data_IF_568097425486
#
_entry.id   IF_568097425486
#
_cell.length_a   1.000
_cell.length_b   1.000
_cell.length_c   1.000
_cell.angle_alpha   90.00
_cell.angle_beta   90.00
_cell.angle_gamma   90.00
#
_symmetry.space_group_name_H-M   'P 1'
#
loop_
_entity.id
_entity.type
_entity.pdbx_description
1 polymer ?
#
# COMPACT_ATOMS: atom_id res chain seq x y z
N UNK A 1 -0.75 -14.44 13.54
CA UNK A 1 -1.58 -13.29 13.24
C UNK A 1 -1.60 -12.34 12.30
N UNK A 2 0.31 -12.05 12.32
CA UNK A 2 0.57 -10.48 11.24
C UNK A 2 0.18 -10.96 9.71
N UNK A 3 0.70 -12.47 9.75
CA UNK A 3 0.56 -12.84 8.12
C UNK A 3 -0.73 -13.40 7.77
N UNK A 4 -1.82 -13.33 8.52
CA UNK A 4 -2.99 -13.34 8.03
C UNK A 4 -3.55 -12.21 7.83
N UNK A 5 -3.15 -11.13 8.43
CA UNK A 5 -3.74 -9.70 7.99
C UNK A 5 -3.11 -9.23 6.33
N UNK A 6 -1.91 -9.47 5.72
CA UNK A 6 -1.18 -9.39 5.34
C UNK A 6 -1.68 -10.20 3.80
N UNK A 7 -1.90 -11.28 4.03
CA UNK A 7 -2.40 -12.43 3.08
C UNK A 7 -4.42 -11.54 2.67
N UNK A 8 -4.70 -11.33 3.62
CA UNK A 8 -6.21 -11.02 3.51
C UNK A 8 -5.86 -9.27 2.54
N UNK A 9 -4.89 -8.65 3.02
CA UNK A 9 -4.89 -6.94 2.13
C UNK A 9 -4.44 -7.76 0.62
N UNK A 10 -3.60 -8.49 0.52
CA UNK A 10 -3.17 -9.48 -0.83
C UNK A 10 -4.25 -9.79 -1.57
N UNK A 11 -5.55 -10.45 -1.43
CA UNK A 11 -6.54 -11.10 -1.62
C UNK A 11 -7.34 -9.91 -2.02
N UNK A 12 -8.23 -8.80 -1.05
CA UNK A 12 -8.79 -7.70 -1.31
C UNK A 12 -8.29 -7.22 -2.43
N UNK A 13 -6.83 -7.04 -2.38
CA UNK A 13 -6.33 -6.17 -4.02
C UNK A 13 -5.98 -7.22 -5.20
N UNK A 14 -5.95 -8.40 -5.32
CA UNK A 14 -6.05 -9.41 -6.55
C UNK A 14 -7.72 -9.12 -6.34
N UNK A 15 -9.02 -9.01 -5.53
CA UNK A 15 -10.63 -8.93 -5.54
C UNK A 15 -10.69 -7.46 -6.49
N UNK A 16 -10.15 -6.78 -6.12
CA UNK A 16 -10.51 -5.29 -6.47
C UNK A 16 -9.76 -5.12 -7.92
N UNK A 17 -8.48 -5.27 -8.09
CA UNK A 17 -7.74 -6.13 -9.51
C UNK A 17 -8.92 -6.37 -10.66
N UNK A 18 -9.56 -7.77 -10.22
CA UNK A 18 -10.19 -8.42 -10.81
C UNK A 18 -11.53 -7.87 -11.34
N UNK A 19 -12.22 -6.94 -10.59
CA UNK A 19 -13.12 -5.54 -10.93
C UNK A 19 -12.38 -4.75 -12.23
N UNK A 20 -11.81 -4.33 -12.45
CA UNK A 20 -10.64 -3.67 -13.08
C UNK A 20 -10.21 -4.57 -14.47
N UNK A 21 -10.75 -6.03 -14.89
CA UNK A 21 -10.13 -6.84 -15.61
C UNK A 21 -8.59 -6.85 -15.62
N UNK A 22 -8.09 -7.01 -14.74
CA UNK A 22 -6.57 -7.60 -14.18
C UNK A 22 -6.41 -8.11 -13.24
N UNK A 23 -5.35 -8.80 -12.27
CA UNK A 23 -5.09 -9.33 -11.44
C UNK A 23 -3.48 -9.11 -10.54
N UNK A 24 -3.90 -9.68 -9.90
CA UNK A 24 -2.35 -9.55 -8.92
C UNK A 24 -1.05 -10.83 -8.81
N UNK A 25 -0.37 -10.22 -9.29
CA UNK A 25 0.97 -11.61 -9.08
C UNK A 25 1.80 -11.66 -8.34
N UNK A 26 1.86 -12.58 -7.66
CA UNK A 26 1.83 -12.49 -6.21
C UNK A 26 3.46 -13.67 -6.74
N UNK A 27 4.37 -12.72 -6.38
CA UNK A 27 5.84 -14.28 -6.66
C UNK A 27 6.63 -14.24 -6.04
N UNK A 28 6.93 -15.35 -5.93
CA UNK A 28 7.84 -15.80 -4.51
C UNK A 28 9.75 -15.62 -4.69
N UNK A 29 10.21 -15.44 -4.14
CA UNK A 29 11.35 -15.47 -4.33
C UNK A 29 11.79 -13.77 -3.88
N UNK A 30 13.56 -13.33 -3.70
CA UNK A 30 14.05 -12.36 -3.15
C UNK A 30 14.23 -11.30 -4.44
N UNK A 31 13.22 -9.68 -4.15
CA UNK A 31 13.73 -9.30 -5.65
C UNK A 31 14.80 -9.11 -6.27
N UNK A 32 16.21 -9.03 -5.68
CA UNK A 32 17.03 -8.88 -6.46
C UNK A 32 17.27 -9.86 -7.63
N UNK A 33 16.89 -11.30 -7.26
CA UNK A 33 16.58 -12.09 -8.03
C UNK A 33 15.68 -12.77 -9.08
N UNK A 34 14.55 -12.08 -8.90
CA UNK A 34 13.41 -12.42 -9.50
C UNK A 34 13.56 -11.25 -10.43
N UNK A 35 13.61 -9.97 -10.09
CA UNK A 35 13.20 -8.39 -10.76
C UNK A 35 13.58 -8.57 -12.18
N UNK A 36 15.39 -9.05 -12.60
CA UNK A 36 15.96 -9.65 -13.75
C UNK A 36 15.51 -10.57 -14.43
N UNK A 37 14.55 -11.52 -13.60
CA UNK A 37 14.09 -12.49 -14.80
C UNK A 37 13.16 -12.08 -15.49
N UNK A 38 11.91 -11.30 -14.55
CA UNK A 38 10.68 -10.56 -15.25
C UNK A 38 10.79 -9.38 -16.09
N UNK A 39 11.71 -8.63 -15.95
CA UNK A 39 12.07 -7.36 -17.00
C UNK A 39 12.78 -8.00 -18.74
N UNK A 40 13.17 -9.14 -18.34
CA UNK A 40 13.10 -9.82 -19.79
C UNK A 40 12.35 -10.93 -20.01
N UNK A 41 11.47 -11.65 -19.55
CA UNK A 41 10.47 -12.49 -19.76
C UNK A 41 9.16 -11.48 -20.03
N UNK A 42 8.88 -10.59 -19.22
CA UNK A 42 7.51 -9.71 -19.91
C UNK A 42 8.08 -8.62 -20.89
N UNK A 43 9.52 -8.17 -21.02
CA UNK A 43 9.74 -7.56 -22.06
C UNK A 43 9.43 -5.80 -21.12
N UNK A 44 9.27 -5.68 -19.89
CA UNK A 44 8.92 -4.83 -18.35
C UNK A 44 9.34 -3.20 -19.84
N UNK A 45 9.21 -2.32 -20.02
CA UNK A 45 9.99 -0.90 -20.05
C UNK A 45 9.68 0.32 -18.84
N UNK A 46 9.08 -0.14 -17.66
CA UNK A 46 9.17 0.43 -16.78
C UNK A 46 8.06 0.02 -15.46
N UNK A 47 8.87 -0.07 -14.29
CA UNK A 47 8.53 -0.22 -12.96
C UNK A 47 8.48 1.12 -12.34
N UNK A 48 7.17 0.93 -11.61
CA UNK A 48 7.05 1.96 -10.23
C UNK A 48 6.63 1.20 -9.18
N UNK A 49 6.92 2.34 -7.87
CA UNK A 49 6.27 1.19 -6.72
C UNK A 49 6.79 2.83 -5.44
N UNK A 50 6.03 2.78 -4.62
CA UNK A 50 5.16 3.56 -3.36
C UNK A 50 7.47 3.96 -2.93
N UNK A 51 7.86 5.35 -2.85
CA UNK A 51 8.69 4.94 -2.12
C UNK A 51 9.01 5.28 -0.59
N UNK A 52 9.63 4.27 0.09
CA UNK A 52 9.89 3.40 1.37
C UNK A 52 10.97 4.46 1.84
N UNK A 53 10.45 5.11 2.93
CA UNK A 53 11.70 5.83 3.78
C UNK A 53 12.65 4.99 4.70
N UNK A 54 11.95 3.89 4.99
CA UNK A 54 13.15 2.75 5.85
C UNK A 54 14.17 2.63 5.75
N UNK A 55 15.06 2.39 5.97
CA UNK A 55 16.80 2.23 6.29
C UNK A 55 16.51 1.10 5.11
N UNK A 56 16.36 -0.31 5.55
CA UNK A 56 16.14 -1.36 4.63
C UNK A 56 15.39 -1.09 3.40
N UNK A 57 14.53 -0.61 3.25
CA UNK A 57 13.49 0.01 1.91
C UNK A 57 14.59 0.72 1.56
N UNK A 58 14.90 1.49 1.76
CA UNK A 58 16.34 2.32 0.70
C UNK A 58 17.14 1.32 0.05
N UNK A 59 17.35 0.55 1.18
CA UNK A 59 19.00 -0.64 0.62
C UNK A 59 18.24 -1.10 -1.22
N UNK A 60 16.91 -1.49 -0.32
CA UNK A 60 16.61 -2.84 -1.08
C UNK A 60 16.28 -1.80 -2.68
N UNK A 61 15.56 -0.55 -2.51
CA UNK A 61 14.91 0.13 -3.76
C UNK A 61 16.19 0.77 -4.49
N UNK A 62 17.47 0.81 -4.14
CA UNK A 62 18.29 0.95 -4.70
C UNK A 62 18.88 0.11 -5.64
N UNK A 63 19.28 -1.22 -4.87
CA UNK A 63 19.65 -1.95 -5.32
C UNK A 63 18.41 -2.53 -7.03
N UNK A 64 17.20 -2.22 -6.52
CA UNK A 64 16.33 -2.69 -7.72
C UNK A 64 16.62 -1.60 -8.73
N UNK A 65 16.90 -0.49 -8.43
CA UNK A 65 16.82 0.72 -9.30
C UNK A 65 18.09 0.43 -10.19
N UNK A 66 18.40 -0.05 -9.62
CA UNK A 66 20.43 -0.38 -10.58
C UNK A 66 19.77 -1.77 -11.31
N UNK A 67 19.39 -2.68 -11.00
CA UNK A 67 19.01 -3.84 -11.67
C UNK A 67 18.01 -3.53 -13.07
N UNK A 68 17.22 -2.09 -12.69
CA UNK A 68 16.54 -1.63 -14.13
C UNK A 68 17.05 -0.87 -14.63
N UNK A 69 17.44 0.01 -14.23
CA UNK A 69 18.27 1.00 -15.08
C UNK A 69 19.45 -0.19 -16.34
N UNK A 70 20.05 -0.86 -15.34
CA UNK A 70 20.99 -2.15 -16.00
C UNK A 70 20.00 -3.09 -17.73
N UNK A 71 18.65 -2.96 -17.09
CA UNK A 71 18.13 -3.66 -17.89
C UNK A 71 17.12 -3.13 -18.87
N UNK A 72 17.28 -1.22 -18.61
CA UNK A 72 16.52 -0.40 -19.68
C UNK A 72 15.04 -0.06 -19.21
N UNK A 73 15.17 -0.21 -18.07
CA UNK A 73 13.68 -0.51 -17.35
C UNK A 73 13.87 1.66 -16.57
N UNK A 74 12.19 2.31 -17.19
CA UNK A 74 12.06 3.20 -16.37
C UNK A 74 11.85 3.14 -15.23
N UNK A 75 12.09 3.73 -14.04
CA UNK A 75 11.79 3.73 -12.75
C UNK A 75 11.29 4.95 -12.31
N UNK A 76 9.93 4.57 -11.65
CA UNK A 76 9.00 5.62 -10.86
C UNK A 76 8.65 5.82 -10.05
N UNK A 77 9.32 6.57 -8.85
CA UNK A 77 9.00 6.46 -7.22
C UNK A 77 8.52 7.32 -7.13
N UNK A 78 7.21 7.23 -6.41
CA UNK A 78 6.18 8.63 -5.59
C UNK A 78 5.66 8.16 -4.29
N UNK A 79 6.03 9.45 -3.43
CA UNK A 79 5.87 9.29 -1.91
C UNK A 79 4.13 9.33 -1.50
N UNK A 80 3.91 8.77 -1.40
CA UNK A 80 2.49 8.18 -0.94
C UNK A 80 2.06 7.61 0.52
N UNK A 81 3.04 7.01 0.88
CA UNK A 81 3.31 6.41 2.82
C UNK A 81 2.97 7.53 3.84
N UNK A 82 3.50 8.62 3.21
CA UNK A 82 3.65 10.04 4.10
C UNK A 82 2.81 10.94 3.64
N UNK A 83 2.28 12.01 4.50
CA UNK A 83 1.62 13.25 4.11
C UNK A 83 2.72 14.26 3.55
N UNK A 84 4.01 14.00 3.69
CA UNK A 84 4.76 14.76 3.55
C UNK A 84 6.47 14.27 3.13
N UNK A 85 7.38 15.10 2.37
CA UNK A 85 8.00 14.26 1.74
C UNK A 85 9.03 14.57 2.80
N UNK A 86 9.66 13.65 3.59
CA UNK A 86 10.65 13.23 5.04
C UNK A 86 11.85 14.37 4.86
N UNK A 87 12.45 14.29 3.35
CA UNK A 87 13.80 14.81 2.97
C UNK A 87 13.57 16.20 3.30
N UNK A 88 12.15 16.60 2.70
CA UNK A 88 12.14 18.50 2.88
C UNK A 88 11.89 18.88 4.45
N UNK A 89 11.66 18.14 4.88
CA UNK A 89 11.46 18.52 6.71
C UNK A 89 12.23 18.13 7.60
N UNK A 90 13.98 17.57 7.35
CA UNK A 90 14.62 17.34 7.65
C UNK A 90 15.91 18.29 7.14
N UNK A 91 15.59 19.01 5.73
CA UNK A 91 16.52 20.39 4.83
C UNK A 91 15.79 21.03 5.79
N UNK A 92 14.76 22.05 5.83
CA UNK A 92 13.48 22.94 6.89
C UNK A 92 13.98 22.83 8.34
N UNK A 93 14.38 21.75 8.40
CA UNK A 93 15.32 21.59 10.39
C UNK A 93 17.24 21.95 9.88
N UNK A 94 17.20 21.71 8.96
CA UNK A 94 18.84 22.46 8.92
C UNK A 94 19.87 20.89 8.67
N UNK A 95 19.66 20.30 7.64
CA UNK A 95 20.01 18.57 7.56
C UNK A 95 19.67 17.37 8.84
N UNK A 96 18.65 17.63 9.56
CA UNK A 96 18.72 17.06 10.83
C UNK A 96 17.12 16.74 11.62
N UNK A 97 16.99 15.44 11.58
CA UNK A 97 15.33 15.46 12.02
C UNK A 97 15.33 15.78 12.95
N UNK A 98 13.96 16.39 13.31
CA UNK A 98 12.64 16.97 14.36
C UNK A 98 13.28 16.03 15.59
N UNK A 99 13.90 16.20 17.11
CA UNK A 99 14.21 15.63 17.99
C UNK A 99 12.98 15.39 19.18
N UNK A 100 12.24 16.77 19.09
CA UNK A 100 11.10 17.05 19.72
C UNK A 100 9.65 16.93 19.10
N UNK A 101 8.47 16.36 19.12
CA UNK A 101 7.43 16.61 18.45
C UNK A 101 6.75 18.18 18.13
N UNK A 102 7.11 18.87 19.28
CA UNK A 102 6.85 20.39 19.11
C UNK A 102 7.70 21.21 18.52
N UNK A 103 9.00 20.62 17.79
CA UNK A 103 9.57 21.18 16.97
C UNK A 103 9.43 20.33 15.31
N UNK A 104 9.18 19.54 15.71
CA UNK A 104 8.34 18.76 14.09
C UNK A 104 7.15 19.77 13.88
N UNK A 105 5.75 19.48 14.87
CA UNK A 105 4.93 20.41 14.40
C UNK A 105 5.25 21.77 14.17
N UNK A 106 6.33 22.33 14.57
CA UNK A 106 5.98 23.98 14.51
C UNK A 106 7.05 24.24 12.88
N UNK A 107 7.67 22.95 12.71
CA UNK A 107 8.18 23.14 10.90
C UNK A 107 6.94 22.79 9.97
N UNK A 108 6.32 21.25 10.16
CA UNK A 108 5.11 21.46 9.66
C UNK A 108 4.34 22.24 9.19
N UNK A 109 4.15 23.01 10.37
CA UNK A 109 2.96 24.46 10.36
C UNK A 109 3.42 25.51 9.35
N UNK A 110 4.61 25.22 9.08
CA UNK A 110 5.11 26.20 7.52
C UNK A 110 5.64 25.49 6.28
N UNK A 111 4.97 24.36 6.31
CA UNK A 111 4.71 23.50 4.76
C UNK A 111 3.67 24.26 4.00
N UNK A 112 3.34 24.18 2.60
CA UNK A 112 2.20 23.99 2.27
C UNK A 112 1.16 22.87 2.78
N UNK A 113 -0.07 23.04 2.46
CA UNK A 113 -0.43 21.86 2.86
C UNK A 113 0.04 20.43 1.73
N UNK A 114 -0.31 19.50 2.78
CA UNK A 114 -0.04 18.12 1.58
C UNK A 114 -1.18 17.97 0.42
N UNK A 115 -0.82 17.74 -0.40
CA UNK A 115 -1.60 17.21 -1.45
C UNK A 115 -2.80 16.45 -1.13
N UNK A 116 -3.56 16.62 -2.19
CA UNK A 116 -4.74 16.17 -2.32
C UNK A 116 -5.01 14.54 -2.90
N UNK A 117 -5.41 13.83 -1.96
CA UNK A 117 -5.01 12.33 -2.70
C UNK A 117 -5.75 11.95 -4.39
N UNK A 118 -4.88 11.36 -4.72
CA UNK A 118 -5.04 11.32 -6.50
C UNK A 118 -6.27 10.32 -6.33
N UNK A 119 -6.75 10.57 -7.77
CA UNK A 119 -7.82 9.93 -8.31
C UNK A 119 -7.79 8.26 -8.03
N UNK A 120 -8.62 7.45 -7.92
CA UNK A 120 -9.08 6.07 -7.63
C UNK A 120 -8.96 5.75 -8.95
N UNK A 121 -8.61 4.32 -9.37
CA UNK A 121 -8.39 3.44 -10.36
C UNK A 121 -9.82 3.82 -11.06
N UNK A 122 -10.14 3.59 -12.27
CA UNK A 122 -10.78 3.39 -12.59
C UNK A 122 -11.13 2.87 -13.99
N UNK A 123 -12.18 1.60 -14.86
CA UNK A 123 -11.80 1.34 -15.73
C UNK A 123 -11.24 2.54 -17.19
N UNK A 124 -12.12 3.50 -16.95
CA UNK A 124 -11.98 4.82 -17.55
C UNK A 124 -10.24 5.21 -17.82
N UNK A 125 -9.83 5.20 -16.30
CA UNK A 125 -8.38 5.24 -16.43
C UNK A 125 -7.51 4.34 -17.25
N UNK A 126 -7.41 3.06 -16.55
CA UNK A 126 -6.87 2.27 -16.74
C UNK A 126 -7.12 2.27 -18.63
N UNK A 127 -7.97 2.46 -19.72
CA UNK A 127 -8.06 2.91 -20.89
C UNK A 127 -7.89 1.68 -21.79
N UNK A 128 -6.76 1.38 -22.36
CA UNK A 128 -6.44 0.69 -23.28
C UNK A 128 -5.45 -0.74 -22.53
N UNK A 129 -5.05 -0.12 -21.20
CA UNK A 129 -4.29 -1.08 -20.73
C UNK A 129 -4.85 -2.39 -20.56
N UNK A 130 -4.00 -3.44 -20.76
CA UNK A 130 -4.61 -5.03 -20.26
C UNK A 130 -3.29 -5.53 -19.94
N UNK A 131 -4.18 -6.67 -18.53
CA UNK A 131 -3.10 -7.43 -18.13
C UNK A 131 -3.33 -9.04 -18.58
N UNK A 132 -2.04 -9.22 -19.40
CA UNK A 132 -2.00 -11.06 -19.72
C UNK A 132 -2.19 -11.89 -19.00
N UNK A 133 -3.34 -12.41 -18.78
CA UNK A 133 -3.49 -13.37 -17.89
C UNK A 133 -4.27 -14.98 -18.11
N UNK A 134 -3.03 -15.93 -17.98
CA UNK A 134 -3.19 -17.39 -18.09
C UNK A 134 -4.47 -17.90 -17.62
N UNK A 135 -4.90 -19.18 -18.08
CA UNK A 135 -5.87 -20.07 -17.09
C UNK A 135 -5.26 -20.55 -16.11
N UNK A 136 -3.72 -20.72 -15.64
CA UNK A 136 -3.01 -21.48 -14.47
C UNK A 136 -2.29 -20.04 -13.60
N UNK A 137 -3.16 -18.96 -14.02
CA UNK A 137 -2.75 -17.71 -13.35
C UNK A 137 -2.49 -18.38 -11.69
N UNK A 138 -3.94 -18.22 -11.10
CA UNK A 138 -4.06 -19.48 -9.77
C UNK A 138 -3.03 -20.08 -9.04
N UNK A 139 -2.32 -20.62 -9.81
CA UNK A 139 -1.77 -21.67 -9.55
C UNK A 139 0.05 -20.88 -9.27
N UNK A 140 0.29 -19.94 -10.32
CA UNK A 140 1.36 -19.33 -10.67
C UNK A 140 1.97 -18.48 -10.01
N UNK A 141 0.88 -17.25 -9.73
CA UNK A 141 0.68 -15.84 -8.64
C UNK A 141 -0.25 -16.22 -7.81
N UNK A 142 -1.30 -16.83 -7.48
CA UNK A 142 -2.32 -16.44 -6.81
C UNK A 142 -1.50 -16.56 -5.37
N UNK A 143 -2.43 -15.60 -4.06
CA UNK A 143 -2.35 -15.58 -2.89
C UNK A 143 -1.92 -16.45 -1.80
N UNK A 144 -0.98 -16.96 -1.36
CA UNK A 144 -0.95 -18.39 -0.91
C UNK A 144 -1.46 -18.52 0.78
N UNK A 145 -1.63 -19.80 1.06
CA UNK A 145 -2.82 -19.58 1.92
C UNK A 145 -1.61 -19.98 3.38
N UNK A 146 -2.28 -19.54 4.46
CA UNK A 146 -1.05 -19.75 5.81
C UNK A 146 -0.43 -20.91 5.96
N UNK A 147 -1.25 -22.43 5.47
CA UNK A 147 -0.85 -23.96 5.39
C UNK A 147 0.04 -23.53 4.52
N UNK A 148 0.24 -23.12 3.28
CA UNK A 148 1.24 -23.31 2.41
C UNK A 148 2.45 -22.34 2.85
N UNK A 149 2.59 -21.20 3.93
CA UNK A 149 3.55 -20.54 4.35
C UNK A 149 4.09 -21.54 5.15
N UNK A 150 3.61 -22.50 5.68
CA UNK A 150 3.91 -23.33 7.01
C UNK A 150 3.21 -22.84 8.43
N UNK A 151 2.39 -22.37 8.66
CA UNK A 151 1.41 -22.05 9.49
C UNK A 151 0.74 -23.21 10.07
N UNK A 152 0.55 -23.49 11.14
CA UNK A 152 -0.49 -24.41 11.76
C UNK A 152 -1.87 -23.04 12.48
N UNK A 153 -2.77 -23.92 11.29
CA UNK A 153 -4.25 -22.90 11.50
C UNK A 153 -5.32 -23.69 12.78
N UNK A 154 -4.54 -24.74 13.06
CA UNK A 154 -5.85 -25.38 13.52
C UNK A 154 -6.12 -24.39 15.41
N UNK A 155 -7.61 -24.11 15.54
CA UNK A 155 -7.43 -23.40 16.68
C UNK A 155 -7.61 -21.84 16.76
N UNK A 156 -6.98 -21.64 15.40
CA UNK A 156 -7.11 -20.16 14.77
C UNK A 156 -8.31 -19.43 15.03
N UNK A 157 -8.44 -18.08 15.95
CA UNK A 157 -9.61 -17.32 16.18
C UNK A 157 -9.66 -16.53 14.67
N UNK A 158 -11.42 -16.43 14.66
CA UNK A 158 -11.37 -15.37 13.75
C UNK A 158 -10.57 -14.21 13.85
N UNK A 159 -10.06 -13.24 12.47
CA UNK A 159 -9.56 -11.98 12.62
C UNK A 159 -9.95 -11.01 13.02
N UNK A 160 -9.88 -10.01 14.39
CA UNK A 160 -10.69 -9.04 15.04
C UNK A 160 -10.32 -8.21 14.26
N UNK A 161 -9.05 -7.92 13.27
CA UNK A 161 -8.57 -6.77 12.78
C UNK A 161 -8.65 -7.98 11.14
N UNK A 162 -9.54 -7.64 10.50
CA UNK A 162 -9.55 -8.43 8.90
C UNK A 162 -8.57 -6.55 8.17
N UNK A 163 -7.67 -7.59 6.93
CA UNK A 163 -6.96 -7.01 6.14
C UNK A 163 -7.58 -6.72 5.34
N UNK A 164 -7.34 -5.28 4.17
CA UNK A 164 -8.05 -5.13 3.10
C UNK A 164 -7.92 -3.68 3.15
N UNK A 165 -8.04 -2.99 1.89
CA UNK A 165 -8.31 -1.60 1.75
C UNK A 165 -9.75 -1.67 1.87
N UNK A 166 -10.88 -2.22 1.40
CA UNK A 166 -12.45 -2.64 1.83
C UNK A 166 -12.04 -2.10 2.88
N UNK A 167 -11.77 -3.38 4.08
CA UNK A 167 -12.28 -2.62 5.40
C UNK A 167 -11.75 -1.43 6.25
N UNK A 168 -10.57 -0.98 5.32
CA UNK A 168 -9.83 -0.13 5.70
C UNK A 168 -10.68 1.30 5.60
N UNK A 169 -11.46 1.52 4.26
CA UNK A 169 -12.69 2.61 4.03
C UNK A 169 -13.66 2.37 4.67
N UNK A 170 -14.33 1.16 5.00
CA UNK A 170 -15.30 0.84 5.90
C UNK A 170 -14.80 1.10 7.18
N UNK A 171 -14.10 1.16 7.94
CA UNK A 171 -13.83 1.84 9.20
C UNK A 171 -13.56 2.83 8.87
N UNK A 172 -12.87 3.30 7.99
CA UNK A 172 -12.71 5.33 7.73
C UNK A 172 -14.08 5.74 8.35
N UNK A 173 -15.06 5.64 7.22
CA UNK A 173 -16.15 6.00 7.01
C UNK A 173 -17.12 6.17 8.65
N UNK A 174 -17.12 4.75 9.17
CA UNK A 174 -17.66 4.65 10.69
C UNK A 174 -17.00 5.10 11.48
N UNK A 175 -15.79 5.86 11.65
CA UNK A 175 -14.83 6.18 12.14
C UNK A 175 -15.07 7.87 12.08
N UNK A 176 -15.58 8.35 10.99
CA UNK A 176 -15.95 9.95 10.57
C UNK A 176 -17.27 10.27 11.11
N UNK A 177 -18.49 9.18 10.96
CA UNK A 177 -19.89 9.15 11.68
C UNK A 177 -19.21 9.49 12.96
N UNK A 178 -18.74 8.64 13.47
CA UNK A 178 -18.75 8.74 15.15
C UNK A 178 -18.16 9.96 15.24
N UNK A 179 -17.24 10.46 14.67
CA UNK A 179 -16.63 11.77 15.28
C UNK A 179 -17.75 13.10 15.01
N UNK A 180 -18.62 13.09 13.94
CA UNK A 180 -19.27 14.17 13.60
C UNK A 180 -19.85 14.01 14.62
N UNK A 181 -20.85 12.92 15.29
CA UNK A 181 -21.99 12.66 16.00
C UNK A 181 -21.43 13.26 17.23
N UNK A 182 -19.97 12.84 17.28
CA UNK A 182 -19.54 13.45 18.63
C UNK A 182 -19.34 14.84 19.02
N UNK A 183 -19.07 15.53 17.62
CA UNK A 183 -19.08 16.69 17.22
C UNK A 183 -20.61 17.52 17.32
N UNK A 184 -21.49 17.18 17.33
CA UNK A 184 -22.75 17.36 17.08
C UNK A 184 -23.57 16.55 17.60
N UNK A 185 -23.85 16.32 18.98
CA UNK A 185 -24.50 15.34 19.51
C UNK A 185 -26.08 16.00 19.79
N UNK A 186 -26.88 15.17 18.63
CA UNK A 186 -28.41 15.45 18.59
C UNK A 186 -28.94 14.88 20.03
N UNK A 187 -29.30 15.93 20.46
CA UNK A 187 -30.30 15.47 22.28
C UNK A 187 -30.57 14.08 22.39
N UNK A 188 -30.80 13.53 23.00
CA UNK A 188 -31.26 12.04 23.17
C UNK A 188 -32.56 12.32 23.27
N UNK A 189 -33.35 11.12 22.79
CA UNK A 189 -34.53 11.13 22.80
C UNK A 189 -34.81 10.32 24.24
N UNK A 190 -35.13 11.44 24.91
CA UNK A 190 -35.48 11.01 26.75
C UNK A 190 -36.78 10.02 26.44
N UNK A 191 -36.62 8.59 26.49
CA UNK A 191 -38.14 7.84 26.37
C UNK A 191 -37.97 7.47 27.88
N UNK A 192 -38.95 8.34 28.81
CA UNK A 192 -38.97 7.55 29.84
C UNK A 192 -40.78 7.67 29.72
N UNK A 193 -41.19 6.30 30.16
CA UNK A 193 -42.62 5.90 30.23
C UNK A 193 -43.47 6.06 29.18
#
# INVERSE_FOLDING_TARGET
MWAMFLLQCLEDLDANLRKLNSRLFVIRGQPANVFPRLFKEWKISRLTFEYDSEPFGKERDAAIKKLAMEAGVEVIVKISHTLYDLDKIIELNGGHPPLTYKRFQTLISRMDPPEMPVETLSGNLMGRCVTPISEDHGEKYGVPSLEELGFDIEGLPSAVWPGGETEALTRIERHLERKVSISHPSQPESSFI
#
